data_IF_087892784204
#
_entry.id   IF_087892784204
#
_cell.length_a   1.000
_cell.length_b   1.000
_cell.length_c   1.000
_cell.angle_alpha   90.00
_cell.angle_beta   90.00
_cell.angle_gamma   90.00
#
_symmetry.space_group_name_H-M   'P 1'
#
loop_
_entity.id
_entity.type
_entity.pdbx_description
1 polymer ?
#
# COMPACT_ATOMS: atom_id res chain seq x y z
N UNK A 1 2.74 -3.49 0.47
CA UNK A 1 1.50 -2.50 1.03
C UNK A 1 1.48 -1.02 0.39
N UNK A 2 0.58 -0.65 -0.32
CA UNK A 2 0.75 0.69 -1.63
C UNK A 2 -0.30 1.57 -1.32
N UNK A 3 0.23 3.51 -1.95
CA UNK A 3 -1.07 3.89 -1.71
C UNK A 3 -0.62 4.80 -3.15
N UNK A 4 -1.79 5.69 -3.26
CA UNK A 4 -1.76 6.54 -4.23
C UNK A 4 -2.65 7.45 -3.96
N UNK A 5 -1.64 9.09 -3.79
CA UNK A 5 -1.77 10.27 -3.26
C UNK A 5 -1.68 11.16 -4.12
N UNK A 6 -2.65 11.55 -4.43
CA UNK A 6 -3.34 12.92 -5.55
C UNK A 6 -4.97 13.02 -5.09
N UNK A 7 -5.43 14.20 -4.56
CA UNK A 7 -6.24 14.63 -4.25
C UNK A 7 -7.80 14.25 -3.06
N UNK A 8 -8.83 14.34 -2.90
CA UNK A 8 -9.45 13.94 -1.51
C UNK A 8 -10.00 12.74 -1.39
N UNK A 9 -9.35 11.61 -2.32
CA UNK A 9 -9.88 10.08 -1.63
C UNK A 9 -8.57 9.65 -1.58
N UNK A 10 -8.18 8.97 -1.02
CA UNK A 10 -7.15 7.87 -0.31
C UNK A 10 -7.49 6.22 -1.25
N UNK A 11 -6.58 5.83 -1.96
CA UNK A 11 -6.78 4.48 -2.48
C UNK A 11 -5.33 3.66 -1.69
N UNK A 12 -5.90 2.80 -0.66
CA UNK A 12 -4.64 2.06 -0.30
C UNK A 12 -4.68 0.34 -0.75
N UNK A 13 -3.89 0.27 -1.51
CA UNK A 13 -3.90 -1.44 -2.42
C UNK A 13 -3.15 -2.36 -0.92
N UNK A 14 -3.58 -3.84 -1.20
CA UNK A 14 -2.97 -4.59 -0.14
C UNK A 14 -2.74 -5.63 -0.95
N UNK A 15 -1.55 -6.56 -0.95
CA UNK A 15 -1.62 -7.68 -1.59
C UNK A 15 -1.52 -8.88 -1.26
N UNK A 16 -1.93 -10.03 -1.51
CA UNK A 16 -1.47 -11.37 -1.10
C UNK A 16 -0.78 -11.70 -0.91
N UNK A 17 -0.98 -13.01 -0.79
CA UNK A 17 0.54 -13.58 -0.18
C UNK A 17 1.67 -13.96 -1.15
N UNK A 18 1.58 -13.62 -2.47
CA UNK A 18 2.78 -12.96 -3.01
C UNK A 18 3.12 -11.86 -3.39
N UNK A 19 1.84 -10.73 -2.58
CA UNK A 19 2.54 -9.40 -2.85
C UNK A 19 0.81 -8.90 -3.91
N UNK A 20 2.09 -7.78 -4.59
CA UNK A 20 1.18 -7.40 -5.82
C UNK A 20 1.93 -7.57 -7.24
N UNK A 21 3.44 -8.28 -7.26
CA UNK A 21 3.72 -8.50 -7.91
C UNK A 21 2.82 -9.94 -8.89
N UNK A 22 2.50 -10.73 -8.09
CA UNK A 22 1.32 -11.84 -8.33
C UNK A 22 0.27 -10.97 -9.37
N UNK A 23 -0.44 -10.15 -9.42
CA UNK A 23 -1.15 -9.49 -10.29
C UNK A 23 -0.27 -8.77 -11.48
N UNK A 24 0.80 -8.00 -11.57
CA UNK A 24 1.75 -7.79 -12.92
C UNK A 24 1.85 -9.61 -13.20
N UNK A 25 1.96 -10.34 -12.95
CA UNK A 25 2.49 -11.90 -13.68
C UNK A 25 0.91 -12.40 -14.25
N UNK A 26 -0.03 -12.22 -13.55
CA UNK A 26 -1.39 -12.72 -14.14
C UNK A 26 -2.17 -11.47 -14.95
N UNK A 27 -1.68 -10.30 -15.50
CA UNK A 27 -2.89 -9.37 -16.81
C UNK A 27 -2.17 -8.75 -17.39
N UNK A 28 -1.46 -9.63 -18.64
CA UNK A 28 -1.02 -9.02 -19.50
C UNK A 28 -1.07 -7.89 -20.08
N UNK A 29 -2.68 -6.81 -19.50
CA UNK A 29 -2.58 -5.49 -19.97
C UNK A 29 -2.16 -4.64 -19.18
N UNK A 30 -1.05 -5.17 -18.02
CA UNK A 30 -0.30 -4.39 -16.98
C UNK A 30 0.86 -4.01 -17.33
N UNK A 31 1.19 -2.73 -18.20
CA UNK A 31 2.41 -2.45 -18.84
C UNK A 31 3.63 -2.06 -18.10
N UNK A 32 3.03 -2.10 -16.44
CA UNK A 32 4.07 -2.31 -15.52
C UNK A 32 5.08 -3.28 -15.23
N UNK A 33 6.71 -3.06 -14.82
CA UNK A 33 7.76 -3.97 -14.57
C UNK A 33 7.47 -4.44 -12.74
N UNK A 34 7.31 -3.05 -11.91
CA UNK A 34 7.56 -3.50 -10.86
C UNK A 34 6.35 -2.57 -10.26
N UNK A 35 5.53 -3.34 -9.12
CA UNK A 35 4.53 -2.74 -8.21
C UNK A 35 4.72 -0.75 -7.85
N UNK A 36 5.16 -0.72 -7.76
CA UNK A 36 5.43 0.87 -7.63
C UNK A 36 5.69 1.76 -8.84
N UNK A 37 5.53 1.43 -9.87
CA UNK A 37 5.35 2.22 -11.19
C UNK A 37 3.94 2.51 -11.00
N UNK A 38 3.15 2.02 -10.53
CA UNK A 38 1.72 2.08 -10.80
C UNK A 38 0.99 2.55 -9.82
N UNK A 39 1.30 3.36 -8.93
CA UNK A 39 1.33 4.29 -7.58
C UNK A 39 1.94 5.14 -7.71
N UNK A 40 1.80 5.91 -6.55
CA UNK A 40 2.57 7.33 -6.18
C UNK A 40 3.52 6.89 -4.99
N UNK A 41 3.18 6.16 -4.21
CA UNK A 41 4.01 5.51 -3.19
C UNK A 41 3.62 3.61 -3.08
N UNK A 42 5.13 3.15 -2.74
CA UNK A 42 5.30 2.11 -2.39
C UNK A 42 5.47 2.15 -0.87
N UNK A 43 5.28 1.66 0.12
CA UNK A 43 5.32 1.76 1.46
C UNK A 43 5.64 0.59 2.41
N UNK A 44 6.42 0.21 3.49
CA UNK A 44 6.19 -0.29 4.28
C UNK A 44 6.18 0.21 5.74
N UNK A 45 4.53 -0.31 5.91
CA UNK A 45 3.99 0.61 7.18
C UNK A 45 4.68 -0.38 8.34
N UNK A 46 5.25 -1.62 8.12
CA UNK A 46 6.13 -2.28 9.26
C UNK A 46 7.34 -2.79 9.26
N UNK A 47 7.90 -1.74 9.80
CA UNK A 47 9.63 -1.19 9.64
C UNK A 47 10.07 -2.56 10.41
N UNK A 48 11.09 -3.30 10.42
CA UNK A 48 11.36 -4.50 11.12
C UNK A 48 10.28 -5.57 11.54
N UNK A 49 9.64 -5.91 10.66
CA UNK A 49 8.61 -6.89 11.31
C UNK A 49 9.49 -8.71 11.81
N UNK A 50 8.62 -8.93 12.70
CA UNK A 50 9.34 -9.74 13.30
C UNK A 50 8.92 -11.26 12.74
N UNK A 51 7.97 -11.09 11.79
CA UNK A 51 7.13 -12.50 11.19
C UNK A 51 8.45 -12.71 9.77
N UNK A 52 8.25 -13.37 9.37
CA UNK A 52 8.57 -13.87 7.80
C UNK A 52 7.38 -12.95 6.94
N UNK A 53 6.28 -13.11 7.22
CA UNK A 53 5.24 -12.69 6.27
C UNK A 53 4.21 -11.79 7.38
N UNK A 54 3.55 -10.70 6.79
CA UNK A 54 2.39 -10.21 7.45
C UNK A 54 1.25 -10.83 6.92
N UNK A 55 -0.29 -11.28 7.39
CA UNK A 55 -0.81 -11.55 6.82
C UNK A 55 -1.87 -10.33 6.54
N UNK A 56 -2.63 -10.30 5.06
CA UNK A 56 -3.36 -9.10 4.56
C UNK A 56 -4.06 -8.20 5.48
N UNK A 57 -4.78 -9.46 6.34
CA UNK A 57 -6.16 -8.77 7.52
C UNK A 57 -5.10 -7.72 8.76
N UNK A 58 -3.87 -8.25 8.86
CA UNK A 58 -2.66 -7.81 9.67
C UNK A 58 -2.34 -6.55 9.43
N UNK A 59 -1.86 -6.83 8.08
CA UNK A 59 -1.44 -4.87 7.21
C UNK A 59 -2.26 -4.34 6.88
N UNK A 60 -3.49 -5.04 6.71
CA UNK A 60 -4.79 -3.45 6.70
C UNK A 60 -4.54 -2.80 8.37
N UNK A 61 -5.09 -3.15 9.18
CA UNK A 61 -4.60 -2.50 10.74
C UNK A 61 -3.38 -1.93 10.95
N UNK A 62 -2.55 -2.54 10.75
CA UNK A 62 -0.95 -1.77 11.07
C UNK A 62 -0.90 -0.58 10.11
N UNK A 63 -1.02 -0.50 8.66
CA UNK A 63 -1.30 0.31 7.56
C UNK A 63 -1.92 1.75 8.30
N UNK A 64 -3.36 1.69 8.68
CA UNK A 64 -4.32 2.31 8.98
C UNK A 64 -4.27 2.81 9.87
N UNK A 65 -3.27 2.67 11.26
CA UNK A 65 -3.04 3.19 12.52
C UNK A 65 -1.39 3.87 12.10
N UNK A 66 -0.32 3.68 11.18
CA UNK A 66 0.57 3.94 10.73
C UNK A 66 0.24 5.47 10.24
N UNK A 67 -0.77 5.60 9.28
CA UNK A 67 -1.10 6.62 8.14
C UNK A 67 -2.00 7.66 8.95
N UNK A 68 -2.84 7.03 10.03
CA UNK A 68 -3.60 8.05 10.71
C UNK A 68 -3.45 9.65 10.75
N UNK A 69 -2.25 9.24 11.61
CA UNK A 69 -2.08 11.26 11.81
C UNK A 69 -1.70 12.26 10.65
N UNK A 70 -1.19 11.38 9.35
CA UNK A 70 -0.66 12.07 8.27
C UNK A 70 -1.70 12.48 7.42
N UNK A 71 -3.05 11.27 7.48
CA UNK A 71 -4.25 11.98 7.14
C UNK A 71 -4.51 12.80 7.89
N UNK A 72 -4.66 13.02 9.08
CA UNK A 72 -5.53 13.49 9.69
C UNK A 72 -5.04 15.45 9.79
N UNK A 73 -3.39 15.47 9.93
CA UNK A 73 -3.05 16.45 9.12
C UNK A 73 -3.49 16.78 7.93
N UNK A 74 -3.56 16.13 6.67
CA UNK A 74 -3.86 16.47 5.11
C UNK A 74 -4.88 16.93 5.10
N UNK A 75 -6.27 16.38 6.04
CA UNK A 75 -7.53 17.13 5.74
C UNK A 75 -7.85 18.30 6.79
N UNK A 76 -6.97 18.81 7.60
CA UNK A 76 -6.78 19.75 8.79
C UNK A 76 -6.12 21.11 7.73
N UNK A 77 -5.75 21.11 6.73
CA UNK A 77 -5.01 22.16 5.93
C UNK A 77 -5.95 22.56 4.47
N UNK A 78 -6.87 22.03 4.45
CA UNK A 78 -7.55 22.16 3.82
C UNK A 78 -9.18 22.80 3.97
#
# INVERSE_FOLDING_TARGET
>A
MLFCLLSRHLLIVFGGLKGLESCLEGDETIEASDPSELFNYYLNTCPSQGSRTIRTEEAILITLAALRPGIIQSQTDS
#
